data_IF_683763287625
#
_entry.id   IF_683763287625
#
_cell.length_a   1.000
_cell.length_b   1.000
_cell.length_c   1.000
_cell.angle_alpha   90.00
_cell.angle_beta   90.00
_cell.angle_gamma   90.00
#
_symmetry.space_group_name_H-M   'P 1'
#
loop_
_entity.id
_entity.type
_entity.pdbx_description
1 polymer ?
#
# COMPACT_ATOMS: atom_id res chain seq x y z
N UNK A 1 -27.62 3.71 -12.25
CA UNK A 1 -25.88 3.75 -11.30
C UNK A 1 -24.77 3.12 -12.25
N UNK A 2 -24.17 3.46 -12.58
CA UNK A 2 -22.47 3.17 -13.46
C UNK A 2 -21.79 2.20 -11.99
N UNK A 3 -22.01 0.78 -12.30
CA UNK A 3 -21.84 -0.29 -11.05
C UNK A 3 -19.70 -0.39 -11.29
N UNK A 4 -19.00 0.16 -10.91
CA UNK A 4 -17.71 0.20 -10.75
C UNK A 4 -17.35 -1.21 -10.39
N UNK A 5 -16.43 -2.00 -11.18
CA UNK A 5 -16.17 -3.28 -11.41
C UNK A 5 -14.51 -3.08 -10.19
N UNK A 6 -15.00 -3.30 -9.34
CA UNK A 6 -13.43 -2.96 -8.20
C UNK A 6 -12.61 -4.07 -8.29
N UNK A 7 -12.77 -5.58 -9.18
CA UNK A 7 -11.61 -6.39 -9.11
C UNK A 7 -10.76 -5.71 -10.39
N UNK A 8 -11.25 -5.29 -11.26
CA UNK A 8 -10.81 -4.53 -12.48
C UNK A 8 -9.93 -3.40 -11.82
N UNK A 9 -10.75 -2.23 -10.83
CA UNK A 9 -10.22 -1.25 -10.57
C UNK A 9 -9.03 -1.76 -10.06
N UNK A 10 -9.33 -3.00 -9.34
CA UNK A 10 -8.06 -3.31 -8.48
C UNK A 10 -6.77 -3.87 -8.99
N UNK A 11 -6.78 -4.93 -9.96
CA UNK A 11 -5.74 -5.04 -11.22
C UNK A 11 -4.62 -3.58 -11.98
N UNK A 12 -5.99 -3.00 -11.94
CA UNK A 12 -5.39 -1.79 -12.76
C UNK A 12 -4.46 -0.96 -11.95
N UNK A 13 -4.57 -0.95 -10.53
CA UNK A 13 -4.51 -0.29 -9.17
C UNK A 13 -2.94 -1.33 -9.00
N UNK A 14 -2.73 -1.91 -9.11
CA UNK A 14 -1.60 -3.06 -9.05
C UNK A 14 -0.51 -2.57 -9.70
N UNK A 15 -1.16 -2.89 -11.31
CA UNK A 15 -0.05 -2.26 -12.29
C UNK A 15 0.46 -0.75 -12.58
N UNK A 16 -0.43 -0.14 -12.30
CA UNK A 16 0.09 1.53 -12.10
C UNK A 16 0.16 2.35 -11.08
N UNK A 17 -0.18 1.71 -9.82
CA UNK A 17 0.08 2.55 -8.48
C UNK A 17 1.60 2.69 -8.00
N UNK A 18 2.06 1.79 -8.31
CA UNK A 18 4.20 2.18 -8.07
C UNK A 18 4.31 2.74 -9.18
N UNK A 19 3.64 3.36 -10.46
CA UNK A 19 4.06 4.24 -11.21
C UNK A 19 3.39 6.20 -11.60
N UNK A 20 2.34 5.88 -10.52
CA UNK A 20 1.16 7.16 -10.79
C UNK A 20 2.25 8.28 -9.72
N UNK A 21 2.73 8.28 -8.76
CA UNK A 21 3.31 9.27 -8.21
C UNK A 21 4.94 9.68 -8.47
N UNK A 22 5.59 8.89 -9.61
CA UNK A 22 7.29 9.25 -10.08
C UNK A 22 7.11 9.96 -11.18
N UNK A 23 6.34 10.59 -11.60
CA UNK A 23 5.96 11.77 -12.91
C UNK A 23 6.66 12.49 -12.83
N UNK A 24 6.97 13.21 -14.00
CA UNK A 24 6.90 14.37 -13.79
C UNK A 24 5.99 15.60 -14.05
N UNK A 25 4.79 14.96 -13.84
CA UNK A 25 3.72 16.04 -13.21
C UNK A 25 3.18 16.02 -11.96
N UNK A 26 4.03 15.33 -11.01
CA UNK A 26 3.26 14.57 -9.65
C UNK A 26 2.75 16.43 -9.20
N UNK A 27 3.81 17.23 -9.24
CA UNK A 27 3.54 18.32 -8.35
C UNK A 27 1.85 18.93 -8.75
N UNK A 28 1.71 19.10 -10.79
CA UNK A 28 0.96 19.56 -10.74
C UNK A 28 -0.73 18.64 -10.85
N UNK A 29 -0.32 17.26 -10.35
CA UNK A 29 -1.59 16.65 -10.43
C UNK A 29 -1.73 16.40 -8.77
N UNK A 30 -0.58 16.95 -7.81
CA UNK A 30 -1.20 16.98 -6.51
C UNK A 30 -1.77 18.31 -5.93
N UNK A 31 -1.30 19.66 -7.17
CA UNK A 31 -2.01 20.95 -6.80
C UNK A 31 -3.59 20.66 -7.15
N UNK A 32 -3.80 19.86 -8.03
CA UNK A 32 -5.22 19.27 -9.07
C UNK A 32 -6.31 18.78 -8.31
N UNK A 33 -5.46 18.01 -6.98
CA UNK A 33 -5.96 17.36 -6.06
C UNK A 33 -6.09 15.21 -5.79
N UNK A 34 -5.69 15.18 -7.32
CA UNK A 34 -5.48 13.74 -7.66
C UNK A 34 -5.03 12.54 -6.28
N UNK A 35 -4.19 13.18 -5.34
CA UNK A 35 -3.95 12.07 -4.40
C UNK A 35 -4.32 12.40 -3.25
N UNK A 36 -5.37 13.32 -2.93
CA UNK A 36 -6.02 13.56 -1.87
C UNK A 36 -6.54 12.11 -1.32
N UNK A 37 -7.25 11.20 -1.44
CA UNK A 37 -7.97 10.10 -1.19
C UNK A 37 -6.53 9.29 -0.71
N UNK A 38 -5.51 9.28 -1.42
CA UNK A 38 -4.19 8.36 -1.05
C UNK A 38 -3.84 8.73 0.06
N UNK A 39 -3.55 10.48 0.06
CA UNK A 39 -3.21 11.52 1.17
C UNK A 39 -4.10 10.65 2.62
N UNK A 40 -5.10 11.26 2.44
CA UNK A 40 -6.31 10.81 3.57
C UNK A 40 -5.96 9.31 4.32
N UNK A 41 -5.80 8.06 3.24
CA UNK A 41 -5.65 6.91 3.49
C UNK A 41 -4.72 7.01 4.57
N UNK A 42 -3.71 7.35 3.91
CA UNK A 42 -2.36 7.06 4.59
C UNK A 42 -2.27 7.80 5.92
N UNK A 43 -3.07 9.36 6.05
CA UNK A 43 -3.51 9.77 7.63
C UNK A 43 -4.01 8.74 8.67
N UNK A 44 -5.37 8.42 7.99
CA UNK A 44 -5.84 6.82 8.69
C UNK A 44 -4.95 5.87 9.24
N UNK A 45 -4.45 5.64 8.43
CA UNK A 45 -3.57 4.47 8.72
C UNK A 45 -2.24 4.84 10.00
N UNK A 46 -2.03 5.91 9.85
CA UNK A 46 -0.89 6.68 10.49
C UNK A 46 -1.31 7.09 12.01
N UNK A 47 -2.42 7.48 12.31
CA UNK A 47 -3.68 7.73 13.07
C UNK A 47 -3.51 6.60 14.09
N UNK A 48 -3.81 5.42 13.56
CA UNK A 48 -4.35 4.51 14.24
C UNK A 48 -2.58 3.52 14.48
N UNK A 49 -1.56 4.05 13.99
CA UNK A 49 -0.18 3.74 14.62
C UNK A 49 -0.07 4.21 15.60
N UNK A 50 -0.08 5.85 15.83
CA UNK A 50 -0.26 6.28 16.79
C UNK A 50 -0.60 6.69 18.09
N UNK A 51 -2.40 5.94 17.48
CA UNK A 51 -3.65 5.37 18.81
C UNK A 51 -2.55 3.88 19.48
N UNK A 52 -1.72 3.33 18.88
CA UNK A 52 -1.28 1.96 19.29
C UNK A 52 0.34 2.54 20.19
N UNK A 53 0.59 3.44 19.59
CA UNK A 53 1.78 3.99 19.90
C UNK A 53 2.45 5.10 19.84
N UNK A 54 1.52 5.89 20.42
CA UNK A 54 2.11 7.32 20.60
C UNK A 54 3.55 8.06 20.26
N UNK A 55 4.38 7.57 20.35
CA UNK A 55 5.78 7.64 20.04
C UNK A 55 6.36 7.36 19.22
N UNK A 56 5.91 6.81 18.06
CA UNK A 56 6.25 5.86 16.97
C UNK A 56 6.67 6.97 16.39
N UNK A 57 8.06 7.02 16.01
CA UNK A 57 8.87 8.36 15.28
C UNK A 57 8.58 8.44 13.85
N UNK A 58 8.27 7.24 12.94
CA UNK A 58 7.88 7.49 11.58
C UNK A 58 6.11 6.59 11.10
N UNK A 59 5.08 7.43 11.93
CA UNK A 59 3.55 6.46 10.83
C UNK A 59 3.40 7.06 10.08
N UNK A 60 3.25 8.04 8.88
CA UNK A 60 3.51 8.23 8.01
C UNK A 60 3.65 7.23 6.69
N UNK A 61 5.23 7.69 6.98
CA UNK A 61 6.58 6.73 6.25
C UNK A 61 6.20 5.06 6.56
N UNK A 62 5.74 4.58 7.65
CA UNK A 62 5.16 3.62 7.92
C UNK A 62 3.66 2.97 7.05
N UNK A 63 2.75 3.64 7.19
CA UNK A 63 1.83 3.77 6.76
C UNK A 63 1.96 4.01 5.31
N UNK A 64 2.72 4.47 4.29
CA UNK A 64 2.88 4.10 3.19
C UNK A 64 3.92 3.37 2.60
N UNK A 65 4.67 3.03 3.00
CA UNK A 65 5.24 1.74 3.36
C UNK A 65 4.73 -0.02 3.42
N UNK A 66 3.50 0.05 4.26
CA UNK A 66 2.87 -1.23 4.26
C UNK A 66 2.10 -0.80 3.42
N UNK A 67 1.51 0.01 2.49
CA UNK A 67 0.56 0.33 1.67
C UNK A 67 1.28 -0.17 0.48
N UNK A 68 2.42 0.54 -0.07
CA UNK A 68 3.35 0.05 -1.56
C UNK A 68 3.80 -1.59 -1.23
N UNK A 69 3.97 -1.56 -0.26
CA UNK A 69 4.55 -3.16 0.07
C UNK A 69 3.45 -4.02 -0.46
N UNK A 70 2.61 -3.99 0.06
CA UNK A 70 0.69 -4.60 -0.22
C UNK A 70 1.11 -4.94 -1.59
N UNK A 71 0.77 -3.72 -2.83
CA UNK A 71 1.01 -3.20 -4.45
C UNK A 71 2.12 -4.15 -4.92
N UNK A 72 3.31 -3.97 -4.36
CA UNK A 72 4.52 -4.80 -4.83
C UNK A 72 4.63 -6.17 -4.57
N UNK A 73 4.18 -6.55 -3.53
CA UNK A 73 4.14 -8.13 -3.07
C UNK A 73 3.34 -8.74 -4.07
N UNK A 74 2.67 -8.56 -4.26
CA UNK A 74 1.53 -8.65 -5.41
C UNK A 74 1.91 -8.55 -6.50
N UNK A 75 2.62 -7.33 -7.32
CA UNK A 75 2.99 -7.70 -8.67
C UNK A 75 3.88 -8.16 -8.66
N UNK A 76 5.10 -8.47 -7.86
CA UNK A 76 6.36 -9.05 -7.94
C UNK A 76 6.01 -10.91 -7.94
N UNK A 77 4.81 -11.04 -7.28
CA UNK A 77 4.36 -12.75 -7.17
C UNK A 77 4.01 -12.89 -8.57
N UNK A 78 3.35 -12.00 -9.23
CA UNK A 78 2.42 -12.34 -10.52
C UNK A 78 3.67 -12.17 -11.78
N UNK A 79 4.66 -11.69 -12.01
CA UNK A 79 5.41 -10.78 -13.14
C UNK A 79 6.79 -11.08 -12.49
N UNK A 80 7.46 -11.09 -11.25
CA UNK A 80 8.93 -10.87 -10.54
C UNK A 80 9.02 -12.02 -9.82
N UNK A 81 8.75 -13.01 -9.67
CA UNK A 81 8.80 -13.95 -8.30
C UNK A 81 9.54 -14.25 -7.70
N UNK A 82 11.01 -13.96 -8.30
CA UNK A 82 12.27 -13.63 -7.58
C UNK A 82 12.45 -12.52 -6.70
N UNK A 83 11.76 -11.47 -6.99
CA UNK A 83 11.83 -10.67 -6.05
C UNK A 83 11.35 -10.74 -4.66
N UNK A 84 10.41 -11.90 -4.56
CA UNK A 84 9.25 -11.81 -3.76
C UNK A 84 9.36 -13.48 -3.01
N UNK A 85 8.79 -13.41 -1.35
CA UNK A 85 8.61 -14.92 -1.03
C UNK A 85 7.25 -15.14 -0.34
N UNK A 86 6.81 -14.58 -1.47
CA UNK A 86 5.25 -14.55 -1.29
C UNK A 86 4.71 -15.16 -2.88
N UNK A 87 3.29 -16.13 -2.15
CA UNK A 87 2.91 -16.45 -4.00
C UNK A 87 1.56 -16.09 -3.98
N UNK A 88 0.99 -15.49 -5.25
CA UNK A 88 -0.51 -14.87 -5.32
C UNK A 88 -0.96 -15.89 -6.48
N UNK A 89 -2.39 -16.99 -5.82
CA UNK A 89 -2.82 -17.75 -6.86
C UNK A 89 -3.81 -17.07 -7.48
N UNK A 90 -4.36 -16.68 -8.63
CA UNK A 90 -5.57 -15.69 -8.54
C UNK A 90 -5.63 -14.41 -7.80
N UNK A 91 -7.08 -14.44 -7.13
CA UNK A 91 -7.36 -13.02 -5.89
C UNK A 91 -6.43 -13.76 -3.93
N UNK A 92 -5.77 -14.74 -4.64
CA UNK A 92 -5.43 -15.23 -2.96
C UNK A 92 -4.21 -14.55 -1.99
N UNK A 93 -5.03 -13.30 -1.81
CA UNK A 93 -3.64 -12.84 -1.04
C UNK A 93 -3.34 -12.74 0.08
N UNK A 94 -3.45 -13.81 0.68
CA UNK A 94 -3.20 -14.43 2.66
C UNK A 94 -1.76 -14.09 2.41
N UNK A 95 -0.69 -14.63 1.86
CA UNK A 95 0.55 -14.73 1.81
C UNK A 95 1.08 -13.32 2.26
N UNK A 96 0.33 -12.44 1.55
CA UNK A 96 0.38 -10.77 1.47
C UNK A 96 0.25 -10.04 2.47
N UNK A 97 -0.92 -10.85 3.38
CA UNK A 97 -1.68 -10.04 4.55
C UNK A 97 -0.87 -10.58 5.68
N UNK A 98 -0.23 -12.03 5.26
CA UNK A 98 0.60 -12.74 6.71
C UNK A 98 1.91 -11.98 6.91
N UNK A 99 2.46 -11.39 5.54
CA UNK A 99 4.03 -10.99 5.26
C UNK A 99 3.81 -8.95 5.82
N UNK A 100 2.58 -8.77 5.32
CA UNK A 100 2.13 -7.24 6.21
C UNK A 100 1.29 -7.72 7.89
N UNK A 101 1.13 -8.33 8.46
CA UNK A 101 1.04 -8.61 9.61
C UNK A 101 2.91 -9.05 10.61
N UNK A 102 3.04 -9.67 9.41
CA UNK A 102 4.65 -10.04 9.84
C UNK A 102 5.67 -8.43 10.32
N UNK A 103 5.76 -7.87 9.48
CA UNK A 103 6.31 -7.00 9.45
C UNK A 103 5.81 -5.32 10.62
N UNK A 104 4.49 -5.81 10.65
CA UNK A 104 3.96 -4.85 11.29
C UNK A 104 4.05 -5.16 12.94
N UNK A 105 4.12 -6.80 13.12
CA UNK A 105 4.24 -6.93 14.52
C UNK A 105 5.67 -6.66 14.96
N UNK A 106 6.73 -6.84 14.07
CA UNK A 106 8.40 -6.80 14.50
C UNK A 106 8.37 -4.95 14.48
N UNK A 107 7.83 -3.81 13.75
CA UNK A 107 7.80 -2.77 14.12
C UNK A 107 6.75 -2.27 14.98
N UNK A 108 5.79 -3.02 15.65
CA UNK A 108 4.93 -2.26 16.54
C UNK A 108 4.71 -2.89 18.16
N UNK A 109 5.40 -4.37 17.82
CA UNK A 109 6.12 -4.87 19.66
C UNK A 109 7.55 -4.68 19.77
N UNK A 110 8.10 -3.14 19.40
CA UNK A 110 9.09 -3.31 20.02
C UNK A 110 9.15 -1.98 20.95
N UNK A 111 7.91 -1.55 21.14
CA UNK A 111 7.88 -0.24 22.68
C UNK A 111 7.88 -1.30 23.30
#
# INVERSE_FOLDING_TARGET
MEFVNEQKLHSIMIGESSKAYHTKNVDKENKEGFFMSYKALIQKVADVILEIDAKFPYPHSFATSLFEMANNQIFFAEHLPKLTDVHVNQDDYQEVIDLLKFYKKRMLNQA
#
